data_IF_034454604429
#
_entry.id   IF_034454604429
#
_cell.length_a   1.000
_cell.length_b   1.000
_cell.length_c   1.000
_cell.angle_alpha   90.00
_cell.angle_beta   90.00
_cell.angle_gamma   90.00
#
_symmetry.space_group_name_H-M   'P 1'
#
loop_
_entity.id
_entity.type
_entity.pdbx_description
1 polymer ?
#
# COMPACT_ATOMS: atom_id res chain seq x y z
N UNK A 1 -26.62 -8.27 -20.63
CA UNK A 1 -25.93 -7.12 -20.18
C UNK A 1 -25.51 -6.30 -21.57
N UNK A 2 -25.66 -5.57 -21.64
CA UNK A 2 -25.49 -4.44 -22.81
C UNK A 2 -24.02 -3.33 -21.83
N UNK A 3 -22.83 -3.61 -21.20
CA UNK A 3 -22.12 -3.16 -20.95
C UNK A 3 -21.75 -2.17 -22.28
N UNK A 4 -22.49 -0.68 -21.87
CA UNK A 4 -22.30 0.28 -22.56
C UNK A 4 -20.84 1.28 -22.59
N UNK A 5 -19.71 1.21 -23.28
CA UNK A 5 -18.39 1.64 -23.43
C UNK A 5 -17.75 1.24 -22.24
N UNK A 6 -16.23 0.07 -22.64
CA UNK A 6 -15.94 0.36 -21.89
C UNK A 6 -14.65 1.38 -22.72
N UNK A 7 -14.70 2.45 -21.16
CA UNK A 7 -13.57 3.63 -21.41
C UNK A 7 -12.27 3.35 -21.46
N UNK A 8 -11.60 2.86 -22.38
CA UNK A 8 -10.15 2.09 -22.00
C UNK A 8 -9.35 3.76 -22.00
N UNK A 9 -9.16 3.52 -20.49
CA UNK A 9 -8.06 4.70 -19.78
C UNK A 9 -6.54 3.90 -20.01
N UNK A 10 -6.16 3.21 -21.18
CA UNK A 10 -4.86 2.62 -21.06
C UNK A 10 -3.60 3.12 -20.50
N UNK A 11 -3.89 4.18 -19.63
CA UNK A 11 -2.86 4.87 -18.68
C UNK A 11 -2.96 4.98 -17.29
N UNK A 12 -3.91 4.21 -16.62
CA UNK A 12 -4.41 3.93 -15.47
C UNK A 12 -4.44 2.51 -14.38
N UNK A 13 -3.34 1.83 -15.42
CA UNK A 13 -3.36 0.49 -14.74
C UNK A 13 -2.25 0.22 -13.82
N UNK A 14 -1.70 1.67 -14.08
CA UNK A 14 -0.11 1.61 -12.41
C UNK A 14 -0.93 2.55 -11.74
N UNK A 15 -2.37 2.93 -11.69
CA UNK A 15 -2.58 3.95 -10.76
C UNK A 15 -3.39 2.85 -9.45
N UNK A 16 -3.45 1.68 -9.65
CA UNK A 16 -4.52 0.51 -8.71
C UNK A 16 -3.71 0.27 -7.82
N UNK A 17 -2.76 0.01 -8.10
CA UNK A 17 -1.39 -0.03 -6.49
C UNK A 17 -1.21 1.30 -5.74
N UNK A 18 -2.69 1.88 -4.67
CA UNK A 18 -2.69 2.96 -4.40
C UNK A 18 -0.93 3.05 -3.73
N UNK A 19 0.07 1.85 -3.71
CA UNK A 19 1.52 2.26 -3.64
C UNK A 19 2.51 2.76 -4.41
N UNK A 20 2.49 2.57 -5.64
CA UNK A 20 3.13 2.82 -6.70
C UNK A 20 2.70 4.08 -6.65
N UNK A 21 2.45 4.98 -6.12
CA UNK A 21 2.24 6.43 -5.71
C UNK A 21 3.42 7.03 -5.09
N UNK A 22 4.03 6.05 -3.95
CA UNK A 22 4.86 6.63 -3.24
C UNK A 22 6.53 6.34 -3.96
N UNK A 23 6.51 5.49 -4.78
CA UNK A 23 8.12 5.50 -5.25
C UNK A 23 7.89 6.61 -6.32
N UNK A 24 7.07 6.95 -6.91
CA UNK A 24 7.15 7.87 -8.12
C UNK A 24 7.03 9.56 -7.84
N UNK A 25 6.89 9.54 -6.34
CA UNK A 25 6.27 10.33 -5.40
C UNK A 25 8.11 10.99 -5.08
N UNK A 26 8.43 9.88 -4.57
CA UNK A 26 9.88 9.83 -4.19
C UNK A 26 10.86 10.51 -5.11
N UNK A 27 11.22 9.61 -6.23
CA UNK A 27 11.89 10.53 -7.47
C UNK A 27 11.45 11.54 -7.60
N UNK A 28 10.56 11.90 -8.13
CA UNK A 28 10.05 13.49 -8.68
C UNK A 28 10.86 14.16 -7.66
N UNK A 29 10.80 14.14 -6.39
CA UNK A 29 11.21 15.04 -5.29
C UNK A 29 12.58 15.23 -5.38
N UNK A 30 13.28 14.03 -4.99
CA UNK A 30 14.68 13.79 -5.52
C UNK A 30 15.20 14.85 -6.69
N UNK A 31 14.66 14.79 -7.81
CA UNK A 31 15.00 15.25 -9.03
C UNK A 31 15.12 16.66 -8.91
N UNK A 32 13.73 17.37 -8.34
CA UNK A 32 13.31 18.68 -8.35
C UNK A 32 14.88 19.56 -7.15
N UNK A 33 14.99 18.63 -6.41
CA UNK A 33 15.68 19.28 -4.80
C UNK A 33 17.49 19.29 -5.71
N UNK A 34 17.94 18.61 -6.96
CA UNK A 34 18.80 18.74 -7.20
C UNK A 34 19.06 19.48 -8.38
N UNK A 35 17.62 19.51 -9.50
CA UNK A 35 17.45 21.09 -10.59
C UNK A 35 17.57 22.21 -9.36
N UNK A 36 16.99 22.31 -8.60
CA UNK A 36 16.92 23.45 -7.87
C UNK A 36 18.34 24.47 -6.67
N UNK A 37 19.27 23.48 -6.94
CA UNK A 37 20.32 24.11 -5.55
C UNK A 37 21.37 24.13 -7.01
N UNK A 38 21.45 24.09 -8.76
CA UNK A 38 22.16 25.06 -9.41
C UNK A 38 21.84 26.03 -9.81
N UNK A 39 20.98 26.32 -10.04
CA UNK A 39 20.11 27.35 -10.03
C UNK A 39 20.18 28.93 -9.36
N UNK A 40 20.37 28.62 -8.21
CA UNK A 40 20.43 30.07 -7.01
C UNK A 40 21.49 30.02 -6.50
N UNK A 41 22.58 30.67 -7.56
CA UNK A 41 23.94 31.78 -7.67
C UNK A 41 23.29 32.97 -8.50
N UNK A 42 22.76 34.43 -7.60
CA UNK A 42 23.47 35.33 -7.73
C UNK A 42 21.81 36.12 -7.66
N UNK A 43 21.53 36.67 -6.57
CA UNK A 43 20.67 37.99 -6.39
C UNK A 43 20.32 37.95 -4.86
N UNK A 44 20.49 38.98 -3.91
CA UNK A 44 19.21 39.87 -2.63
C UNK A 44 19.14 38.74 -1.91
N UNK A 45 19.49 39.20 -0.99
CA UNK A 45 19.14 38.39 0.48
C UNK A 45 18.37 39.44 1.10
N UNK A 46 17.17 38.78 0.75
CA UNK A 46 15.75 38.92 1.88
C UNK A 46 15.67 37.97 2.83
N UNK A 47 15.67 38.27 4.14
CA UNK A 47 15.66 37.74 5.38
C UNK A 47 14.00 37.03 5.22
N UNK A 48 14.30 35.43 4.80
CA UNK A 48 13.19 34.88 5.39
C UNK A 48 13.08 34.10 5.99
N UNK A 49 12.11 34.81 7.10
CA UNK A 49 12.16 33.77 9.27
C UNK A 49 11.81 32.51 8.20
N UNK A 50 13.15 31.63 8.52
CA UNK A 50 12.91 29.89 8.56
C UNK A 50 11.95 29.38 9.88
N UNK A 51 10.38 29.43 8.80
CA UNK A 51 9.91 28.73 10.31
C UNK A 51 10.67 27.17 10.70
N UNK A 52 11.31 27.63 11.58
CA UNK A 52 11.93 25.73 11.77
C UNK A 52 10.95 24.96 12.18
N UNK A 53 10.60 23.99 11.14
CA UNK A 53 9.88 22.72 12.02
C UNK A 53 10.63 22.08 13.41
N UNK A 54 9.58 22.55 14.09
CA UNK A 54 10.43 21.78 15.12
C UNK A 54 10.08 20.35 15.37
N UNK A 55 11.17 19.31 14.85
CA UNK A 55 10.85 18.12 14.81
C UNK A 55 10.83 17.40 16.47
N UNK A 56 8.94 17.06 16.58
CA UNK A 56 8.85 16.82 17.57
C UNK A 56 9.98 15.49 18.28
N UNK A 57 11.03 15.37 18.91
CA UNK A 57 12.15 14.70 19.33
C UNK A 57 11.47 13.21 19.88
N UNK A 58 11.35 12.22 19.21
CA UNK A 58 10.44 10.88 19.14
C UNK A 58 11.28 10.39 20.65
N UNK A 59 10.23 9.80 21.78
CA UNK A 59 11.15 9.19 23.01
C UNK A 59 10.61 8.09 23.05
N UNK A 60 11.24 7.40 23.89
CA UNK A 60 11.65 6.23 24.29
C UNK A 60 11.42 5.96 25.35
N UNK A 61 11.09 4.09 25.72
CA UNK A 61 10.03 3.65 24.67
C UNK A 61 8.88 4.06 24.17
N UNK A 62 8.54 3.50 22.55
CA UNK A 62 7.77 3.77 22.19
C UNK A 62 6.08 2.27 22.64
N UNK A 63 5.35 2.40 22.93
CA UNK A 63 4.55 1.11 23.12
C UNK A 63 3.02 1.48 21.92
N UNK A 64 3.10 0.53 21.18
CA UNK A 64 2.26 0.08 19.84
C UNK A 64 1.47 -0.78 20.50
N UNK A 65 -0.12 -0.52 20.42
CA UNK A 65 -1.04 -1.49 20.65
C UNK A 65 -1.45 -2.16 19.35
N UNK A 66 -1.86 -3.20 19.32
CA UNK A 66 -2.56 -4.09 18.25
C UNK A 66 -3.19 -5.76 18.67
N UNK A 67 -3.93 -6.31 17.57
CA UNK A 67 -4.50 -7.03 17.24
C UNK A 67 -4.44 -8.10 18.11
N UNK A 68 -2.45 -8.60 18.25
CA UNK A 68 -2.14 -9.31 19.39
C UNK A 68 -1.57 -8.92 21.09
N UNK A 69 -1.86 -7.40 20.81
CA UNK A 69 -1.68 -7.10 22.40
C UNK A 69 -0.66 -5.54 22.21
N UNK A 70 0.40 -5.40 22.75
CA UNK A 70 1.38 -4.09 22.37
C UNK A 70 2.49 -4.98 22.09
N UNK A 71 3.26 -3.85 21.43
CA UNK A 71 5.12 -4.29 20.98
C UNK A 71 5.47 -2.97 22.00
N UNK A 72 6.58 -3.02 22.59
CA UNK A 72 7.56 -2.08 23.11
C UNK A 72 8.56 -2.15 22.22
N UNK A 73 9.43 -0.75 21.96
CA UNK A 73 9.93 0.07 20.81
C UNK A 73 11.08 0.43 22.12
N UNK A 74 11.71 -0.16 22.43
CA UNK A 74 13.16 0.71 23.61
C UNK A 74 14.05 1.44 23.02
N UNK A 75 14.25 1.43 21.43
CA UNK A 75 15.46 2.62 21.29
C UNK A 75 14.84 2.30 19.48
N UNK A 76 15.13 3.81 18.69
CA UNK A 76 15.45 4.01 17.57
C UNK A 76 15.96 2.74 17.25
N UNK A 77 14.88 2.07 15.88
CA UNK A 77 15.46 0.69 14.91
C UNK A 77 16.53 0.91 13.77
N UNK A 78 17.30 0.58 13.93
CA UNK A 78 18.19 1.07 12.37
C UNK A 78 18.41 -0.13 11.78
N UNK A 79 17.77 -1.39 11.96
CA UNK A 79 17.45 -2.30 11.23
C UNK A 79 16.00 -2.73 10.94
N UNK A 80 15.50 -2.37 9.87
CA UNK A 80 14.24 -2.66 9.40
C UNK A 80 14.27 -4.33 8.48
N UNK A 81 13.08 -5.11 8.89
CA UNK A 81 12.66 -5.91 8.30
C UNK A 81 10.99 -5.78 8.12
N UNK A 82 10.89 -6.35 7.07
CA UNK A 82 9.39 -6.03 6.69
C UNK A 82 8.77 -7.23 5.91
N UNK A 83 7.75 -8.07 6.47
CA UNK A 83 6.85 -8.74 5.81
C UNK A 83 5.38 -8.51 5.97
N UNK A 84 4.45 -9.53 4.87
CA UNK A 84 4.04 -9.38 4.41
C UNK A 84 3.69 -8.30 3.06
N UNK A 85 2.62 -7.53 2.63
CA UNK A 85 2.29 -7.27 1.47
C UNK A 85 2.61 -5.75 1.78
N UNK A 86 4.02 -4.68 0.50
CA UNK A 86 3.56 -3.74 0.62
C UNK A 86 4.58 -3.08 1.58
N UNK A 87 4.87 -3.47 2.95
CA UNK A 87 5.10 -3.04 4.20
C UNK A 87 6.31 -1.86 4.09
N UNK A 88 7.04 -2.96 3.41
CA UNK A 88 8.32 -2.41 2.55
C UNK A 88 8.37 -1.01 1.98
N UNK A 89 7.42 -0.20 2.10
CA UNK A 89 7.08 0.70 1.13
C UNK A 89 7.06 2.23 1.74
N UNK A 90 6.95 2.37 2.83
CA UNK A 90 6.90 3.02 3.81
C UNK A 90 8.20 3.43 4.27
N UNK A 91 9.37 2.70 4.68
CA UNK A 91 10.59 2.63 4.94
C UNK A 91 11.46 3.05 3.88
N UNK A 92 11.45 2.86 2.69
CA UNK A 92 11.94 3.33 1.09
C UNK A 92 11.30 4.56 1.45
N UNK A 93 9.92 4.85 1.16
CA UNK A 93 9.29 6.02 1.04
C UNK A 93 10.14 7.19 2.22
N UNK A 94 10.43 6.84 3.51
CA UNK A 94 11.24 7.57 3.84
C UNK A 94 12.90 7.68 3.96
N UNK A 95 12.91 7.13 2.78
CA UNK A 95 14.90 6.91 2.75
C UNK A 95 15.58 5.88 3.68
N UNK A 96 14.94 5.14 4.03
CA UNK A 96 15.35 3.89 4.77
C UNK A 96 14.95 2.99 4.14
N UNK A 97 16.21 1.78 3.62
CA UNK A 97 16.30 0.55 3.29
C UNK A 97 16.07 0.00 3.70
N UNK A 98 15.28 -1.22 3.73
CA UNK A 98 14.66 -2.85 4.58
C UNK A 98 16.16 -3.87 4.78
N UNK A 99 16.74 -4.16 5.74
CA UNK A 99 17.48 -5.06 5.59
C UNK A 99 16.87 -6.58 5.10
N UNK A 100 15.70 -6.90 4.52
CA UNK A 100 15.18 -7.95 4.60
C UNK A 100 13.42 -7.57 4.23
N UNK A 101 12.91 -8.02 3.06
CA UNK A 101 11.47 -7.83 2.19
C UNK A 101 10.83 -9.10 2.39
N UNK A 102 9.43 -9.60 2.51
CA UNK A 102 8.36 -10.40 1.84
C UNK A 102 8.91 -10.08 -0.12
N UNK A 103 9.09 -11.27 -0.63
CA UNK A 103 8.75 -11.43 -1.90
C UNK A 103 7.43 -11.05 -2.19
N UNK A 104 7.47 -10.26 -3.76
CA UNK A 104 6.23 -10.36 -4.48
C UNK A 104 5.54 -11.07 -5.01
N UNK A 105 4.64 -11.66 -5.10
CA UNK A 105 4.13 -12.70 -5.18
C UNK A 105 3.16 -11.86 -6.04
N UNK A 106 2.47 -11.41 -6.86
CA UNK A 106 1.43 -11.01 -7.56
C UNK A 106 1.72 -9.26 -8.26
N UNK A 107 1.41 -9.50 -9.56
CA UNK A 107 1.55 -8.27 -11.06
C UNK A 107 2.43 -8.77 -11.48
N UNK A 108 3.34 -7.53 -11.68
CA UNK A 108 4.61 -7.23 -12.62
C UNK A 108 5.92 -7.35 -11.24
N UNK A 109 6.65 -8.75 -11.54
CA UNK A 109 7.46 -8.99 -10.89
C UNK A 109 9.50 -8.44 -11.18
N UNK A 110 10.44 -7.96 -10.66
CA UNK A 110 11.90 -8.11 -11.58
C UNK A 110 11.81 -8.93 -11.07
N UNK A 111 13.49 -9.54 -11.85
CA UNK A 111 14.62 -10.52 -11.53
C UNK A 111 15.36 -10.65 -10.24
N UNK A 112 14.93 -9.61 -8.83
CA UNK A 112 15.17 -9.60 -7.53
C UNK A 112 13.58 -9.93 -6.75
N UNK A 113 12.91 -10.66 -7.40
CA UNK A 113 11.47 -10.78 -6.95
C UNK A 113 10.86 -9.85 -6.00
N UNK A 114 10.58 -8.62 -6.78
CA UNK A 114 10.11 -7.42 -5.99
C UNK A 114 9.22 -6.66 -7.65
N UNK A 115 8.80 -6.05 -6.56
CA UNK A 115 7.65 -5.14 -7.81
C UNK A 115 8.29 -3.85 -8.34
N UNK A 116 8.47 -3.25 -9.49
CA UNK A 116 9.14 -2.67 -10.73
C UNK A 116 9.88 -1.26 -9.44
N UNK A 117 8.60 -0.76 -8.55
CA UNK A 117 8.96 0.70 -8.13
C UNK A 117 9.64 -0.09 -6.94
N UNK A 118 9.46 -0.86 -6.02
CA UNK A 118 10.27 -1.30 -4.98
C UNK A 118 11.54 -1.26 -4.96
N UNK A 119 12.13 -1.98 -6.34
CA UNK A 119 13.10 -1.91 -6.58
C UNK A 119 14.08 -1.25 -7.14
N UNK A 120 13.19 -0.30 -7.72
CA UNK A 120 13.73 1.09 -7.89
C UNK A 120 14.18 1.63 -6.67
N UNK A 121 13.02 1.90 -6.10
CA UNK A 121 13.34 2.39 -4.57
C UNK A 121 14.52 2.30 -3.56
N UNK A 122 14.73 0.81 -3.69
CA UNK A 122 15.90 0.27 -3.19
C UNK A 122 17.33 0.74 -4.13
N UNK A 123 17.05 0.90 -5.46
CA UNK A 123 18.55 1.20 -6.29
C UNK A 123 18.81 2.88 -6.00
N UNK A 124 17.64 4.05 -5.93
CA UNK A 124 18.39 5.10 -5.18
C UNK A 124 18.37 4.68 -3.95
N UNK A 125 18.67 4.20 -3.21
CA UNK A 125 18.88 4.15 -2.00
C UNK A 125 20.40 3.55 -2.15
N UNK A 126 20.66 2.80 -2.95
CA UNK A 126 21.81 2.39 -3.25
C UNK A 126 22.24 0.87 -3.15
N UNK A 127 21.17 0.00 -2.80
CA UNK A 127 20.88 -1.14 -2.57
C UNK A 127 20.43 -2.07 -3.94
N UNK A 128 21.39 -2.73 -5.19
CA UNK A 128 21.16 -3.01 -6.29
C UNK A 128 20.79 -4.71 -5.87
N UNK A 129 20.83 -5.63 -4.49
CA UNK A 129 20.85 -6.34 -4.72
C UNK A 129 20.21 -6.75 -2.73
N UNK A 130 18.99 -6.13 -2.76
CA UNK A 130 18.13 -6.52 -1.76
C UNK A 130 17.83 -7.55 -0.98
N UNK A 131 17.91 -8.14 -0.04
CA UNK A 131 17.44 -9.42 0.43
C UNK A 131 16.00 -9.83 0.66
N UNK A 132 16.03 -10.62 -0.02
CA UNK A 132 14.43 -10.67 -0.41
C UNK A 132 14.05 -12.25 0.27
N UNK A 133 12.87 -12.36 1.06
CA UNK A 133 12.63 -13.51 1.71
C UNK A 133 11.84 -14.29 0.55
N UNK A 134 12.09 -15.86 0.85
CA UNK A 134 11.36 -17.18 -0.06
C UNK A 134 9.83 -17.00 1.05
N UNK A 135 9.27 -15.94 1.01
CA UNK A 135 8.10 -16.40 1.77
C UNK A 135 6.78 -16.48 1.46
N UNK A 136 6.82 -16.80 -0.35
CA UNK A 136 5.29 -16.86 -0.57
C UNK A 136 4.17 -17.70 -0.43
N UNK A 137 4.54 -19.15 -0.01
CA UNK A 137 4.42 -19.72 0.68
C UNK A 137 3.89 -20.10 2.22
N UNK A 138 4.84 -19.51 3.14
CA UNK A 138 4.69 -19.36 4.41
C UNK A 138 6.41 -18.60 4.79
N UNK A 139 6.06 -18.06 5.89
CA UNK A 139 7.04 -17.12 6.65
C UNK A 139 8.28 -18.31 6.81
N UNK A 140 9.37 -17.48 6.70
CA UNK A 140 10.99 -17.89 6.43
C UNK A 140 11.63 -17.60 7.56
N UNK A 141 11.05 -17.90 9.17
CA UNK A 141 11.93 -17.24 9.67
C UNK A 141 13.14 -17.36 10.22
N UNK A 142 13.98 -18.16 9.88
CA UNK A 142 15.47 -17.88 9.75
C UNK A 142 15.94 -17.12 8.61
N UNK A 143 15.38 -16.95 7.62
CA UNK A 143 16.37 -15.42 6.34
C UNK A 143 16.14 -14.27 7.16
N UNK A 144 14.36 -14.00 8.15
CA UNK A 144 14.24 -12.99 8.67
C UNK A 144 15.44 -12.87 9.76
N UNK A 145 15.51 -13.93 10.86
CA UNK A 145 16.26 -13.93 11.92
C UNK A 145 17.62 -13.68 11.56
N UNK A 146 18.02 -14.22 10.15
CA UNK A 146 19.22 -13.77 9.49
C UNK A 146 20.22 -12.65 9.61
N UNK A 147 19.03 -11.94 9.15
CA UNK A 147 18.92 -10.23 8.28
C UNK A 147 19.35 -9.40 9.80
N UNK A 148 19.26 -10.17 11.29
CA UNK A 148 19.17 -9.43 12.71
C UNK A 148 18.71 -8.21 12.58
N UNK A 149 17.47 -8.14 12.37
CA UNK A 149 16.32 -6.92 12.54
C UNK A 149 16.30 -6.48 13.92
N UNK A 150 16.06 -5.11 13.93
CA UNK A 150 15.73 -4.50 15.64
C UNK A 150 14.37 -4.30 15.66
N UNK A 151 13.28 -4.40 14.16
CA UNK A 151 11.79 -4.07 14.50
C UNK A 151 11.52 -5.08 12.97
N UNK A 152 10.21 -5.44 13.21
CA UNK A 152 9.65 -6.28 11.66
C UNK A 152 8.74 -5.52 11.47
N UNK A 153 8.52 -4.85 10.32
CA UNK A 153 7.09 -4.11 10.15
C UNK A 153 6.05 -5.15 9.30
N UNK A 154 4.87 -5.54 9.93
CA UNK A 154 3.78 -5.86 9.19
C UNK A 154 2.55 -5.76 9.23
N UNK A 155 2.16 -4.82 9.12
CA UNK A 155 0.45 -3.70 9.72
C UNK A 155 -0.10 -3.93 8.68
N UNK A 156 0.34 -4.51 7.33
CA UNK A 156 -0.71 -4.89 6.16
C UNK A 156 -0.28 -7.13 6.24
N UNK A 157 -0.95 -7.61 6.55
CA UNK A 157 -0.35 -9.01 6.39
C UNK A 157 -1.63 -9.93 7.27
N UNK A 158 -1.87 -10.63 6.77
CA UNK A 158 -2.41 -12.12 7.01
C UNK A 158 -1.26 -12.61 8.35
N UNK A 159 -0.79 -12.29 9.58
CA UNK A 159 -0.31 -12.62 10.84
C UNK A 159 -1.43 -13.63 11.35
N UNK A 160 -0.77 -14.48 11.72
CA UNK A 160 -1.30 -15.38 12.83
C UNK A 160 -0.92 -15.49 14.27
N UNK A 161 -1.36 -15.81 15.19
CA UNK A 161 -0.81 -15.17 16.56
C UNK A 161 0.47 -16.48 16.91
N UNK A 162 0.46 -17.27 16.07
CA UNK A 162 1.74 -18.27 16.04
C UNK A 162 2.77 -17.59 15.73
N UNK A 163 2.47 -17.08 14.06
CA UNK A 163 3.29 -16.09 13.56
C UNK A 163 4.26 -15.15 14.15
N UNK A 164 3.20 -14.22 14.96
CA UNK A 164 3.49 -13.02 15.87
C UNK A 164 4.53 -13.34 17.22
N UNK A 165 4.04 -14.65 17.77
CA UNK A 165 4.78 -15.47 19.29
C UNK A 165 6.12 -15.63 18.38
N UNK A 166 6.36 -16.06 17.36
CA UNK A 166 7.77 -16.75 17.11
C UNK A 166 8.44 -15.79 16.02
N UNK A 167 8.05 -14.74 15.87
CA UNK A 167 8.62 -13.51 15.15
C UNK A 167 9.15 -12.09 16.60
N UNK A 168 8.31 -12.24 17.40
CA UNK A 168 8.79 -12.08 18.50
C UNK A 168 10.05 -11.76 19.33
N UNK A 169 10.27 -13.56 18.85
CA UNK A 169 11.31 -13.84 19.53
C UNK A 169 12.74 -13.69 18.68
N UNK A 170 12.36 -13.11 17.35
CA UNK A 170 13.86 -12.26 16.47
C UNK A 170 13.62 -11.16 16.52
N UNK A 171 13.00 -9.78 16.96
CA UNK A 171 12.65 -8.65 17.15
C UNK A 171 11.09 -7.91 17.63
N UNK A 172 10.83 -6.74 18.14
CA UNK A 172 9.86 -6.35 18.38
C UNK A 172 9.46 -6.45 16.86
N UNK A 173 7.81 -6.81 16.68
CA UNK A 173 7.24 -6.72 15.81
C UNK A 173 5.91 -6.21 15.37
N UNK A 174 5.61 -5.32 14.87
CA UNK A 174 4.01 -4.01 14.41
C UNK A 174 3.32 -5.01 13.67
N UNK A 175 2.62 -5.74 14.25
CA UNK A 175 1.52 -6.41 13.25
C UNK A 175 -0.04 -5.22 12.95
N UNK A 176 -0.89 -5.70 12.31
CA UNK A 176 -2.03 -4.93 11.66
C UNK A 176 -2.83 -4.58 13.47
N UNK A 177 -3.44 -3.37 12.94
CA UNK A 177 -4.43 -3.08 14.78
C UNK A 177 -5.13 -4.07 15.07
N UNK A 178 -6.43 -3.95 13.73
CA UNK A 178 -7.68 -4.96 14.26
C UNK A 178 -7.50 -6.08 13.66
N UNK A 179 -7.79 -6.27 12.00
CA UNK A 179 -8.26 -7.53 11.49
C UNK A 179 -6.87 -7.60 10.11
N UNK A 180 -6.39 -8.87 10.12
CA UNK A 180 -5.81 -9.39 9.33
C UNK A 180 -6.22 -8.77 7.85
N UNK A 181 -5.65 -8.15 6.67
CA UNK A 181 -6.15 -7.66 5.51
C UNK A 181 -6.87 -6.57 4.90
N UNK A 182 -7.26 -5.70 6.21
CA UNK A 182 -7.82 -4.78 6.62
C UNK A 182 -6.89 -3.89 6.88
N UNK A 183 -6.02 -3.15 6.84
CA UNK A 183 -5.39 -1.59 7.26
C UNK A 183 -5.22 -1.29 6.41
N UNK A 184 -5.58 0.42 6.03
CA UNK A 184 -5.73 1.06 4.84
C UNK A 184 -3.76 1.32 4.73
N UNK A 185 -3.85 1.89 3.50
CA UNK A 185 -2.90 2.27 3.17
C UNK A 185 -1.94 3.15 4.06
N UNK A 186 -2.90 4.34 4.91
CA UNK A 186 -2.61 5.85 5.78
C UNK A 186 -2.19 5.22 7.43
N UNK A 187 -2.77 3.92 7.77
CA UNK A 187 -2.87 3.14 8.95
C UNK A 187 -1.32 2.81 8.72
N UNK A 188 -1.15 2.00 7.42
CA UNK A 188 -0.16 1.17 7.35
C UNK A 188 1.18 1.77 7.11
N UNK A 189 0.77 2.89 6.50
CA UNK A 189 2.51 3.81 6.52
C UNK A 189 2.47 4.54 7.87
N UNK A 190 1.51 5.22 8.86
CA UNK A 190 1.54 5.40 9.96
C UNK A 190 2.13 4.41 11.04
N UNK A 191 1.70 3.42 10.92
CA UNK A 191 2.04 2.45 12.03
C UNK A 191 3.11 1.86 11.59
N UNK A 192 3.60 1.59 10.81
CA UNK A 192 5.39 1.30 9.89
C UNK A 192 6.09 2.39 10.00
N UNK A 193 5.72 3.65 9.93
CA UNK A 193 6.63 4.91 10.56
C UNK A 193 6.62 4.90 12.40
N UNK A 194 5.39 4.58 12.52
CA UNK A 194 5.69 4.49 14.11
C UNK A 194 7.15 3.55 14.88
N UNK A 195 6.67 2.66 14.21
CA UNK A 195 7.50 1.02 14.89
C UNK A 195 8.85 1.38 13.95
N UNK A 196 9.29 2.47 13.73
CA UNK A 196 10.35 3.02 12.89
C UNK A 196 11.11 4.23 13.85
N UNK A 197 10.19 4.88 14.41
CA UNK A 197 10.17 5.45 15.01
C UNK A 197 10.58 7.24 14.54
N UNK A 198 9.58 7.29 13.62
CA UNK A 198 9.87 8.13 12.27
C UNK A 198 8.09 8.13 12.37
N UNK A 199 6.81 8.29 13.31
CA UNK A 199 5.62 8.56 13.22
C UNK A 199 5.37 10.12 12.61
N UNK A 200 5.84 11.28 12.83
CA UNK A 200 5.95 12.17 12.14
C UNK A 200 5.91 12.17 10.70
N UNK A 201 7.11 11.86 10.26
CA UNK A 201 7.55 11.96 8.84
C UNK A 201 6.51 11.10 8.05
N UNK A 202 6.18 10.22 8.87
CA UNK A 202 4.93 8.80 8.09
C UNK A 202 3.49 9.82 7.45
N UNK A 203 3.51 10.61 8.99
CA UNK A 203 1.96 11.52 9.05
C UNK A 203 2.06 12.66 8.16
N UNK A 204 3.42 13.38 7.55
CA UNK A 204 3.70 13.96 6.64
C UNK A 204 3.55 13.64 5.23
N UNK A 205 4.70 12.28 5.22
CA UNK A 205 3.84 11.25 3.99
C UNK A 205 2.96 11.25 3.40
N UNK A 206 1.77 10.69 4.32
CA UNK A 206 0.50 10.57 3.96
C UNK A 206 -0.02 11.68 3.81
N UNK A 207 -0.04 13.00 4.12
CA UNK A 207 -0.18 13.89 3.71
C UNK A 207 -0.14 14.27 2.46
N UNK A 208 1.35 14.41 1.96
CA UNK A 208 2.03 14.63 0.91
C UNK A 208 1.39 13.56 -0.06
N UNK A 209 0.87 12.55 -0.01
CA UNK A 209 -0.10 11.36 -1.08
C UNK A 209 -0.99 11.71 -1.24
N UNK A 210 -2.10 12.40 0.12
CA UNK A 210 -3.44 12.78 0.00
C UNK A 210 -3.35 14.05 -0.91
N UNK A 211 -2.60 15.00 -0.58
CA UNK A 211 -2.41 16.23 -1.28
C UNK A 211 -2.06 15.63 -3.12
N UNK A 212 -1.57 15.02 -3.33
CA UNK A 212 -1.30 14.47 -4.97
C UNK A 212 -2.24 13.92 -5.55
N UNK A 213 -3.05 12.83 -4.40
CA UNK A 213 -4.55 12.44 -5.07
C UNK A 213 -5.02 13.41 -5.39
N UNK A 214 -5.68 14.72 -4.62
CA UNK A 214 -6.67 15.69 -4.92
C UNK A 214 -5.82 16.79 -5.78
N UNK A 215 -4.26 16.58 -6.26
CA UNK A 215 -4.25 17.10 -6.90
C UNK A 215 -4.54 16.89 -8.85
N UNK A 216 -4.07 15.30 -8.35
CA UNK A 216 -4.59 14.38 -9.67
C UNK A 216 -6.29 14.35 -10.00
N UNK A 217 -6.62 14.31 -9.18
CA UNK A 217 -8.35 14.15 -9.20
C UNK A 217 -8.89 15.56 -10.13
N UNK A 218 -8.26 16.58 -9.85
CA UNK A 218 -8.56 17.85 -10.71
C UNK A 218 -8.26 17.43 -12.18
N UNK A 219 -7.52 17.30 -12.42
CA UNK A 219 -7.46 16.31 -14.05
C UNK A 219 -8.62 15.71 -14.25
N UNK A 220 -9.21 14.80 -13.49
CA UNK A 220 -10.16 13.87 -14.17
C UNK A 220 -11.65 13.95 -13.07
N UNK A 221 -12.24 15.19 -13.37
CA UNK A 221 -13.32 15.73 -12.99
C UNK A 221 -14.99 14.30 -12.83
N UNK A 222 -14.58 13.93 -13.75
CA UNK A 222 -15.75 12.95 -14.52
C UNK A 222 -15.43 11.29 -13.34
N UNK A 223 -14.48 11.19 -13.03
CA UNK A 223 -14.70 10.22 -11.80
C UNK A 223 -15.27 10.63 -10.76
N UNK A 224 -15.87 11.56 -10.42
CA UNK A 224 -16.26 11.75 -8.86
C UNK A 224 -17.75 11.01 -9.04
N UNK A 225 -18.09 10.25 -8.15
CA UNK A 225 -19.50 9.81 -8.10
C UNK A 225 -19.94 8.40 -8.80
N UNK A 226 -18.83 8.07 -9.78
CA UNK A 226 -19.47 6.97 -10.37
C UNK A 226 -18.90 5.36 -9.80
N UNK A 227 -19.95 4.87 -9.61
CA UNK A 227 -20.05 3.83 -8.83
C UNK A 227 -19.26 2.99 -9.36
N UNK A 228 -18.61 2.18 -8.48
CA UNK A 228 -17.49 1.01 -8.97
C UNK A 228 -16.95 0.56 -7.97
N UNK A 229 -16.86 -1.08 -8.74
CA UNK A 229 -16.86 -2.13 -7.82
C UNK A 229 -15.36 -3.09 -8.04
N UNK A 230 -14.24 -3.06 -7.04
CA UNK A 230 -13.39 -4.02 -6.94
C UNK A 230 -13.48 -5.25 -7.15
N UNK A 231 -12.72 -6.13 -7.97
CA UNK A 231 -13.29 -7.54 -7.93
C UNK A 231 -12.20 -8.36 -8.14
N UNK A 232 -12.40 -9.42 -8.03
CA UNK A 232 -11.70 -10.81 -8.12
C UNK A 232 -12.37 -11.87 -9.59
N UNK A 233 -12.00 -11.95 -10.57
CA UNK A 233 -12.49 -13.20 -11.10
C UNK A 233 -11.11 -13.84 -11.75
N UNK A 234 -12.06 -15.43 -11.81
CA UNK A 234 -11.02 -16.09 -12.54
C UNK A 234 -11.23 -16.25 -13.25
N UNK A 235 -10.21 -16.30 -14.56
CA UNK A 235 -10.02 -16.56 -16.14
C UNK A 235 -10.86 -17.96 -16.42
N UNK A 236 -10.53 -18.81 -15.49
CA UNK A 236 -11.01 -20.50 -15.68
C UNK A 236 -12.33 -20.95 -15.12
N UNK A 237 -12.68 -20.12 -14.18
CA UNK A 237 -14.08 -19.85 -13.96
C UNK A 237 -15.35 -18.76 -13.36
N UNK A 238 -16.16 -18.74 -14.40
CA UNK A 238 -16.86 -17.67 -13.90
C UNK A 238 -17.88 -17.56 -13.39
N UNK A 239 -18.43 -18.99 -12.83
CA UNK A 239 -19.48 -19.52 -11.83
C UNK A 239 -19.00 -18.25 -10.54
N UNK A 240 -18.10 -18.02 -9.92
CA UNK A 240 -18.21 -17.04 -8.77
C UNK A 240 -17.40 -16.27 -9.06
N UNK A 241 -17.58 -14.64 -8.61
CA UNK A 241 -16.32 -13.94 -8.14
C UNK A 241 -16.57 -13.32 -6.79
N UNK A 242 -15.02 -12.46 -6.36
CA UNK A 242 -15.73 -11.58 -5.26
C UNK A 242 -15.50 -10.19 -5.90
N UNK A 243 -16.48 -9.29 -4.83
CA UNK A 243 -16.30 -7.99 -5.15
C UNK A 243 -15.94 -7.81 -3.35
N UNK A 244 -14.70 -6.84 -3.48
CA UNK A 244 -14.38 -6.28 -2.55
C UNK A 244 -14.76 -5.06 -1.71
N UNK A 245 -15.27 -4.86 -0.38
CA UNK A 245 -15.67 -3.99 0.30
C UNK A 245 -14.68 -3.02 0.51
N UNK A 246 -15.41 -1.84 1.18
CA UNK A 246 -14.52 -0.78 1.58
C UNK A 246 -13.43 -0.93 2.86
N UNK A 247 -13.80 -2.42 3.53
CA UNK A 247 -12.78 -2.76 4.83
C UNK A 247 -11.46 -3.68 4.19
N UNK A 248 -11.26 -3.36 2.39
CA UNK A 248 -10.25 -3.70 1.68
C UNK A 248 -9.84 -2.69 1.42
N UNK A 249 -8.10 -2.35 1.48
CA UNK A 249 -7.78 -1.47 1.29
C UNK A 249 -7.94 -0.49 -0.15
N UNK A 250 -7.88 -2.02 -0.86
CA UNK A 250 -7.81 -1.91 -2.86
C UNK A 250 -9.31 -1.34 -3.11
N UNK A 251 -10.50 -1.64 -2.14
CA UNK A 251 -11.81 -1.44 -2.80
C UNK A 251 -11.71 0.45 -1.94
N UNK A 252 -11.41 0.17 -0.97
CA UNK A 252 -11.34 1.59 0.44
C UNK A 252 -10.48 2.92 -0.78
N UNK A 253 -9.58 2.49 -1.50
CA UNK A 253 -8.59 3.74 -2.60
C UNK A 253 -9.32 4.12 -3.69
N UNK A 254 -10.51 3.52 -4.07
CA UNK A 254 -11.48 3.80 -5.29
C UNK A 254 -12.39 5.30 -4.92
N UNK A 255 -12.82 5.35 -3.33
CA UNK A 255 -13.24 5.38 -2.46
C UNK A 255 -12.56 7.17 -2.90
N UNK A 256 -10.95 7.15 -2.12
CA UNK A 256 -10.23 7.93 -2.37
C UNK A 256 -9.96 8.97 -3.25
N UNK A 257 -10.52 8.07 -4.54
CA UNK A 257 -10.19 8.66 -5.90
C UNK A 257 -11.74 9.11 -6.51
N UNK A 258 -12.52 9.43 -5.10
CA UNK A 258 -13.93 10.54 -5.85
C UNK A 258 -15.05 9.11 -6.16
N UNK A 259 -14.79 7.96 -6.27
CA UNK A 259 -15.63 6.76 -6.99
C UNK A 259 -16.34 6.53 -5.69
N UNK A 260 -17.62 6.09 -5.76
CA UNK A 260 -18.63 5.41 -4.94
C UNK A 260 -19.19 3.55 -5.21
N UNK A 261 -18.81 3.49 -3.72
CA UNK A 261 -19.40 1.94 -3.34
C UNK A 261 -20.84 2.01 -4.13
N UNK A 262 -21.30 0.79 -5.21
CA UNK A 262 -22.62 0.79 -5.69
C UNK A 262 -23.42 0.13 -4.39
N UNK A 263 -24.71 0.67 -4.75
CA UNK A 263 -25.88 0.57 -3.91
C UNK A 263 -26.29 -1.23 -3.70
N UNK A 264 -26.62 -1.77 -5.12
CA UNK A 264 -26.26 -2.69 -4.94
C UNK A 264 -25.66 -3.90 -3.98
N UNK A 265 -24.03 -3.57 -4.26
CA UNK A 265 -22.64 -3.99 -3.45
C UNK A 265 -23.17 -3.83 -1.94
N UNK A 266 -23.39 -2.35 -1.74
CA UNK A 266 -23.76 -2.28 -0.38
C UNK A 266 -24.97 -3.02 0.53
N UNK A 267 -25.74 -3.12 -0.19
CA UNK A 267 -27.39 -4.10 0.03
C UNK A 267 -27.07 -5.78 -0.19
N UNK A 268 -26.27 -5.90 -0.85
CA UNK A 268 -25.68 -7.63 -0.97
C UNK A 268 -24.80 -7.46 0.12
N UNK A 269 -23.56 -7.28 -0.13
CA UNK A 269 -23.21 -7.08 1.48
C UNK A 269 -23.56 -7.33 3.36
N UNK A 270 -24.77 -5.99 3.25
CA UNK A 270 -25.49 -5.89 4.48
C UNK A 270 -24.49 -5.31 5.52
N UNK A 271 -24.80 -5.66 6.87
CA UNK A 271 -23.57 -5.56 8.01
C UNK A 271 -23.05 -6.93 8.30
N UNK A 272 -21.57 -6.07 7.68
CA UNK A 272 -20.36 -7.33 7.48
C UNK A 272 -19.07 -6.62 7.55
N UNK A 273 -18.28 -7.73 8.39
CA UNK A 273 -17.00 -7.11 8.72
C UNK A 273 -15.94 -7.70 8.02
N UNK A 274 -16.24 -8.72 6.65
CA UNK A 274 -15.55 -9.00 5.61
C UNK A 274 -15.08 -7.90 4.97
N UNK A 275 -13.96 -8.27 4.16
CA UNK A 275 -13.33 -7.59 3.43
C UNK A 275 -13.99 -7.62 2.11
N UNK A 276 -14.74 -8.50 1.45
CA UNK A 276 -15.36 -9.21 0.19
C UNK A 276 -16.59 -9.59 0.54
N UNK A 277 -17.66 -9.75 -0.56
CA UNK A 277 -18.35 -10.65 -0.86
C UNK A 277 -18.38 -11.54 -2.12
N UNK A 278 -18.55 -13.10 -2.16
CA UNK A 278 -18.96 -13.84 -3.00
C UNK A 278 -20.02 -13.60 -3.98
N UNK A 279 -20.44 -13.45 -5.30
CA UNK A 279 -21.28 -13.33 -5.86
C UNK A 279 -21.33 -14.63 -6.94
N UNK A 280 -22.52 -15.33 -7.20
CA UNK A 280 -22.55 -16.30 -8.26
C UNK A 280 -22.62 -15.50 -9.61
N UNK A 281 -22.60 -15.69 -10.43
CA UNK A 281 -23.32 -15.47 -11.97
C UNK A 281 -24.97 -15.42 -12.27
N UNK A 282 -24.86 -16.23 -11.37
CA UNK A 282 -26.59 -15.99 -11.40
C UNK A 282 -27.26 -15.02 -10.85
N UNK A 283 -26.40 -14.42 -9.94
CA UNK A 283 -26.67 -13.03 -9.19
C UNK A 283 -26.12 -11.27 -9.40
N UNK A 284 -25.60 -11.82 -10.84
CA UNK A 284 -24.53 -10.66 -11.26
C UNK A 284 -25.57 -10.05 -12.12
N UNK A 285 -26.63 -9.82 -11.86
CA UNK A 285 -27.82 -8.88 -12.86
C UNK A 285 -28.60 -8.18 -11.65
N UNK A 286 -28.17 -8.92 -9.74
CA UNK A 286 -28.49 -7.71 -9.09
C UNK A 286 -27.42 -6.74 -8.84
N UNK A 287 -26.30 -6.89 -9.59
CA UNK A 287 -25.28 -5.48 -10.03
C UNK A 287 -25.32 -4.81 -10.53
N UNK A 288 -26.75 -4.21 -10.72
CA UNK A 288 -26.42 -3.88 -12.56
C UNK A 288 -26.58 -2.29 -12.23
N UNK A 289 -26.56 -1.59 -10.93
CA UNK A 289 -25.96 0.17 -11.06
C UNK A 289 -24.30 0.26 -11.11
N UNK A 290 -23.38 -0.66 -11.04
CA UNK A 290 -21.88 -0.88 -11.32
C UNK A 290 -21.24 -0.31 -12.91
N UNK A 291 -20.69 0.80 -13.06
CA UNK A 291 -20.23 1.43 -13.72
C UNK A 291 -19.13 1.30 -14.48
N UNK A 292 -18.36 1.30 -13.78
CA UNK A 292 -16.82 0.77 -13.72
C UNK A 292 -16.39 -0.40 -12.86
N UNK A 293 -15.75 -0.95 -13.38
CA UNK A 293 -15.37 -2.60 -12.62
C UNK A 293 -13.90 -2.44 -12.74
N UNK A 294 -13.33 -2.72 -11.76
CA UNK A 294 -11.31 -3.00 -11.36
C UNK A 294 -11.50 -4.12 -11.14
N UNK A 295 -10.82 -4.96 -12.05
CA UNK A 295 -10.24 -6.42 -11.60
C UNK A 295 -8.72 -6.51 -12.11
N UNK A 296 -8.38 -7.53 -11.03
CA UNK A 296 -7.25 -8.45 -11.89
C UNK A 296 -6.91 -9.23 -12.86
N UNK A 297 -6.41 -9.09 -13.97
CA UNK A 297 -6.03 -9.80 -15.32
C UNK A 297 -5.28 -9.52 -16.09
N UNK A 298 -5.63 -9.94 -17.45
CA UNK A 298 -4.43 -9.88 -18.54
C UNK A 298 -5.42 -9.77 -19.69
N UNK A 299 -5.34 -9.46 -20.42
CA UNK A 299 -5.77 -9.21 -22.29
C UNK A 299 -7.05 -10.21 -22.52
N UNK A 300 -6.95 -11.83 -21.59
CA UNK A 300 -7.16 -12.86 -22.22
C UNK A 300 -8.37 -12.79 -21.09
N UNK A 301 -8.31 -12.07 -19.89
CA UNK A 301 -9.47 -12.16 -19.62
C UNK A 301 -10.71 -11.28 -19.44
N UNK A 302 -9.56 -9.69 -20.03
CA UNK A 302 -10.88 -8.51 -20.41
C UNK A 302 -11.70 -9.28 -21.99
N UNK A 303 -10.92 -10.20 -22.72
CA UNK A 303 -11.50 -10.65 -23.90
C UNK A 303 -13.11 -11.22 -23.31
N UNK A 304 -12.69 -12.38 -22.33
CA UNK A 304 -13.84 -13.40 -22.00
C UNK A 304 -14.64 -12.69 -21.12
N UNK A 305 -14.49 -11.63 -20.60
CA UNK A 305 -15.47 -10.74 -19.60
C UNK A 305 -16.46 -10.15 -21.02
N UNK A 306 -15.70 -9.82 -22.45
CA UNK A 306 -16.35 -9.35 -23.57
C UNK A 306 -17.52 -10.10 -23.95
N UNK A 307 -16.96 -11.07 -24.21
CA UNK A 307 -18.19 -12.58 -24.80
C UNK A 307 -19.49 -12.34 -23.87
#
# INVERSE_FOLDING_TARGET
MRIKKALFLGTLCTAVSGMSLFAQAGVSYAKSAKEATEEASSEEVTEVTSEEETSEEVTYPITIEHAFGETVIESKPERIATIGWENQDTPLALGVAPVGVSAANYGMVTDNNLHPWTDEAFADLGVEKPVVFDDVDCLVFEQISDCNPDVILAAYSGMTQEDYDTLSQIAPVIPYKENPWQTSWREQTIENAEGMGMKPEGEKKVKEVEDLIAEKLEEYPELEGIPTAFCWISADDFSTFYVYLPTDPRAAYLLDLGLTLPESVQKLAGETDDFNITVSRENADQLDDIQLMVVYGDEDLLKSLQE
#
